data_IF_727282722600
#
_entry.id   IF_727282722600
#
_cell.length_a   1.000
_cell.length_b   1.000
_cell.length_c   1.000
_cell.angle_alpha   90.00
_cell.angle_beta   90.00
_cell.angle_gamma   90.00
#
_symmetry.space_group_name_H-M   'P 1'
#
loop_
_entity.id
_entity.type
_entity.pdbx_description
1 polymer ?
#
# COMPACT_ATOMS: atom_id res chain seq x y z
N UNK A 1 5.12 -28.58 3.11
CA UNK A 1 3.96 -28.03 4.20
C UNK A 1 4.63 -28.14 5.30
N UNK A 2 6.34 -28.86 5.74
CA UNK A 2 6.59 -28.93 6.77
C UNK A 2 7.73 -27.65 7.05
N UNK A 3 7.99 -27.25 5.96
CA UNK A 3 9.18 -25.77 6.53
C UNK A 3 8.46 -24.72 6.54
N UNK A 4 7.42 -24.66 6.84
CA UNK A 4 7.26 -23.52 7.92
C UNK A 4 6.79 -23.55 9.40
N UNK A 5 7.06 -25.01 9.65
CA UNK A 5 6.68 -25.44 10.93
C UNK A 5 8.02 -24.34 11.90
N UNK A 6 8.94 -24.38 11.34
CA UNK A 6 10.05 -23.40 12.40
C UNK A 6 9.76 -22.52 12.72
N UNK A 7 9.32 -21.47 11.69
CA UNK A 7 8.86 -19.96 11.52
C UNK A 7 7.54 -19.59 12.26
N UNK A 8 6.51 -20.83 12.61
CA UNK A 8 5.93 -20.94 13.21
C UNK A 8 6.20 -20.94 14.71
N UNK A 9 6.79 -21.87 15.04
CA UNK A 9 7.13 -22.02 17.05
C UNK A 9 8.27 -21.18 17.11
N UNK A 10 8.71 -20.14 16.04
CA UNK A 10 9.40 -19.23 16.07
C UNK A 10 8.56 -17.74 16.77
N UNK A 11 7.62 -17.47 15.97
CA UNK A 11 6.70 -16.69 16.19
C UNK A 11 5.63 -16.93 17.52
N UNK A 12 5.38 -18.06 17.50
CA UNK A 12 4.47 -18.31 18.91
C UNK A 12 5.29 -17.97 20.27
N UNK A 13 6.81 -18.88 20.23
CA UNK A 13 7.47 -18.24 20.90
C UNK A 13 8.17 -16.60 21.10
N UNK A 14 7.93 -16.21 20.34
CA UNK A 14 8.15 -14.70 20.51
C UNK A 14 7.17 -14.11 21.19
N UNK A 15 5.52 -14.33 20.84
CA UNK A 15 4.57 -13.91 21.35
C UNK A 15 4.58 -14.57 22.78
N UNK A 16 5.03 -15.27 23.38
CA UNK A 16 4.74 -16.19 24.64
C UNK A 16 6.08 -15.69 25.75
N UNK A 17 7.30 -15.42 24.55
CA UNK A 17 8.40 -14.76 25.48
C UNK A 17 8.34 -13.36 26.16
N UNK A 18 6.89 -12.04 25.13
CA UNK A 18 7.01 -11.05 25.50
C UNK A 18 8.26 -10.58 24.97
N UNK A 19 9.26 -10.76 24.04
CA UNK A 19 10.51 -10.83 23.33
C UNK A 19 9.86 -10.03 22.22
N UNK A 20 9.00 -9.33 21.65
CA UNK A 20 8.13 -8.64 21.12
C UNK A 20 8.78 -7.23 20.72
N UNK A 21 9.42 -6.97 21.77
CA UNK A 21 9.79 -5.14 22.07
C UNK A 21 11.23 -5.35 22.13
N UNK A 22 12.03 -4.78 21.08
CA UNK A 22 13.05 -4.74 21.10
C UNK A 22 13.61 -3.15 21.58
N UNK A 23 14.48 -3.15 22.47
CA UNK A 23 15.06 -1.75 23.51
C UNK A 23 16.22 -1.89 22.91
N UNK A 24 17.07 -1.29 21.47
CA UNK A 24 17.73 -1.35 21.06
C UNK A 24 18.32 -0.02 20.26
N UNK A 25 19.49 0.33 20.18
CA UNK A 25 19.43 1.77 19.12
C UNK A 25 20.00 0.97 17.72
N UNK A 26 19.70 1.29 16.79
CA UNK A 26 19.96 1.25 15.59
C UNK A 26 19.32 2.55 14.33
N UNK A 27 19.78 2.11 13.12
CA UNK A 27 19.69 3.06 11.97
C UNK A 27 18.82 2.14 11.06
N UNK A 28 17.26 2.94 10.65
CA UNK A 28 17.05 2.19 10.12
C UNK A 28 17.35 2.13 8.64
N UNK A 29 16.93 1.04 7.46
CA UNK A 29 17.69 0.86 6.23
C UNK A 29 16.09 1.25 5.54
N UNK A 30 16.52 1.28 4.51
CA UNK A 30 15.85 1.78 3.22
C UNK A 30 15.39 0.53 2.57
N UNK A 31 14.56 0.02 2.53
CA UNK A 31 14.55 -1.34 1.39
C UNK A 31 13.62 -1.07 0.11
N UNK A 32 12.66 0.18 0.12
CA UNK A 32 12.13 0.32 -0.67
C UNK A 32 12.04 2.01 -0.69
N UNK A 33 12.01 2.57 -2.06
CA UNK A 33 12.55 3.70 -2.28
C UNK A 33 10.84 4.53 -2.50
N UNK A 34 9.81 3.66 -3.19
CA UNK A 34 8.40 4.23 -3.14
C UNK A 34 7.72 5.23 -2.37
N UNK A 35 8.23 5.32 -0.73
CA UNK A 35 7.55 5.61 0.03
C UNK A 35 8.09 7.09 0.76
N UNK A 36 9.80 6.73 -0.08
CA UNK A 36 10.43 7.70 0.78
C UNK A 36 11.67 8.29 -0.16
N UNK A 37 11.49 9.95 -0.61
CA UNK A 37 12.61 10.64 -0.78
C UNK A 37 14.05 10.79 -0.02
N UNK A 38 13.73 10.74 1.12
CA UNK A 38 14.70 10.84 2.46
C UNK A 38 15.73 10.39 2.53
N UNK A 39 16.96 11.03 3.16
CA UNK A 39 17.99 10.46 3.20
C UNK A 39 18.55 10.89 4.65
N UNK A 40 19.25 10.08 4.99
CA UNK A 40 20.22 10.42 6.67
C UNK A 40 19.05 9.58 7.82
N UNK A 41 18.95 9.16 8.12
CA UNK A 41 17.65 8.45 8.54
C UNK A 41 18.32 8.39 10.39
N UNK A 42 17.40 9.34 11.34
CA UNK A 42 18.02 8.97 12.26
C UNK A 42 17.68 7.83 13.18
N UNK A 43 18.27 7.34 13.99
CA UNK A 43 17.93 6.35 15.29
C UNK A 43 17.16 6.07 15.55
N UNK A 44 16.39 5.14 16.20
CA UNK A 44 15.74 4.61 16.56
C UNK A 44 16.01 3.60 17.82
N UNK A 45 15.15 4.03 19.01
CA UNK A 45 15.95 3.17 20.31
C UNK A 45 15.43 2.30 20.63
N UNK A 46 14.42 1.75 19.54
CA UNK A 46 13.32 0.24 20.04
C UNK A 46 12.35 0.63 18.82
N UNK A 47 11.65 -0.68 18.65
CA UNK A 47 10.39 -1.02 18.02
C UNK A 47 9.50 -2.44 18.46
N UNK A 48 8.91 -2.53 18.00
CA UNK A 48 8.03 -3.77 17.55
C UNK A 48 8.30 -5.07 16.75
N UNK A 49 9.06 -6.04 16.83
CA UNK A 49 9.35 -6.72 16.13
C UNK A 49 8.42 -7.21 15.38
N UNK A 50 8.05 -7.76 14.11
CA UNK A 50 6.94 -8.19 13.54
C UNK A 50 8.01 -9.02 12.28
N UNK A 51 6.69 -9.55 11.76
CA UNK A 51 6.80 -10.31 10.31
C UNK A 51 5.82 -9.50 9.35
N UNK A 52 6.56 -9.24 8.04
CA UNK A 52 5.61 -8.63 6.58
C UNK A 52 4.50 -9.96 6.44
N UNK A 53 3.63 -9.25 5.87
CA UNK A 53 2.60 -9.83 5.33
C UNK A 53 2.93 -9.98 4.36
N UNK A 54 2.47 -11.43 3.47
CA UNK A 54 2.77 -11.77 2.16
C UNK A 54 2.82 -10.69 0.47
N UNK A 55 2.10 -9.68 1.04
CA UNK A 55 1.83 -8.79 -0.06
C UNK A 55 2.61 -7.05 0.66
N UNK A 56 2.68 -7.21 1.73
CA UNK A 56 3.47 -5.78 2.39
C UNK A 56 4.61 -5.47 1.53
N UNK A 57 4.93 -4.69 1.58
CA UNK A 57 5.74 -3.54 1.13
C UNK A 57 6.61 -3.37 2.18
N UNK A 58 7.95 -3.50 2.47
CA UNK A 58 8.73 -2.97 3.62
C UNK A 58 9.26 -1.74 3.15
N UNK A 59 9.03 -0.61 3.51
CA UNK A 59 9.85 0.59 3.22
C UNK A 59 11.31 1.22 4.06
N UNK A 60 10.50 0.61 5.13
CA UNK A 60 12.35 0.34 6.69
C UNK A 60 12.57 -0.38 7.18
N UNK A 61 13.37 -1.11 6.83
CA UNK A 61 13.98 -2.48 7.85
C UNK A 61 14.93 -1.84 9.17
N UNK A 62 14.84 -2.66 10.23
CA UNK A 62 15.79 -3.19 11.57
C UNK A 62 17.04 -3.26 10.52
N UNK A 63 18.41 -3.15 10.95
CA UNK A 63 19.70 -3.81 10.73
C UNK A 63 19.78 -5.31 11.02
N UNK A 64 18.24 -5.83 11.35
CA UNK A 64 17.93 -7.26 11.42
C UNK A 64 16.70 -7.79 10.50
N UNK A 65 16.18 -7.03 9.32
CA UNK A 65 15.65 -7.38 8.09
C UNK A 65 14.15 -7.38 9.30
N UNK A 66 13.79 -6.55 10.03
CA UNK A 66 12.39 -6.83 10.34
C UNK A 66 12.03 -5.50 9.84
N UNK A 67 10.35 -5.56 10.33
CA UNK A 67 9.88 -3.95 9.46
C UNK A 67 9.90 -3.00 10.05
N UNK A 68 10.04 -1.80 9.87
CA UNK A 68 10.40 -0.86 10.64
C UNK A 68 9.12 -0.15 9.93
N UNK A 69 8.68 0.51 9.03
CA UNK A 69 7.43 0.86 7.84
C UNK A 69 7.11 0.06 6.77
N UNK A 70 5.96 -0.84 6.92
CA UNK A 70 5.62 -1.01 5.75
C UNK A 70 4.38 -0.56 5.37
N UNK A 71 3.86 -0.96 4.27
CA UNK A 71 2.57 -0.35 3.73
C UNK A 71 1.60 -1.77 2.70
N UNK A 72 0.62 -1.81 2.40
CA UNK A 72 -0.27 -2.81 1.80
C UNK A 72 -1.48 -2.05 1.34
N UNK A 73 -2.06 -2.75 0.45
CA UNK A 73 -3.54 -2.89 -0.17
C UNK A 73 -4.16 -3.21 0.54
N UNK A 74 -5.27 -3.08 1.04
CA UNK A 74 -6.34 -3.71 1.96
C UNK A 74 -7.90 -2.95 0.88
N UNK A 75 -8.42 -3.52 0.58
CA UNK A 75 -9.45 -3.27 -0.53
C UNK A 75 -9.31 -2.26 -1.31
N UNK A 76 -10.06 -0.89 -1.76
CA UNK A 76 -9.77 -0.04 -1.94
C UNK A 76 -9.15 1.10 -1.32
N UNK A 77 -8.90 0.89 -0.40
CA UNK A 77 -7.32 1.71 0.63
C UNK A 77 -6.20 1.03 0.90
N UNK A 78 -5.29 1.76 1.31
CA UNK A 78 -4.08 1.55 2.06
C UNK A 78 -3.88 1.54 3.69
N UNK A 79 -2.70 0.50 4.14
CA UNK A 79 -2.47 0.16 5.33
C UNK A 79 -1.65 0.29 5.66
N UNK A 80 -1.08 1.46 6.41
CA UNK A 80 0.31 1.56 6.94
C UNK A 80 1.13 1.38 8.12
N UNK A 81 1.89 0.73 8.12
CA UNK A 81 2.27 0.41 9.69
C UNK A 81 3.73 0.68 10.02
N UNK A 82 3.74 1.46 11.39
CA UNK A 82 4.75 1.96 11.94
C UNK A 82 5.24 1.30 13.05
N UNK A 83 6.29 0.31 13.11
CA UNK A 83 6.36 -0.39 14.38
C UNK A 83 7.12 0.31 15.78
N UNK A 84 7.92 1.40 15.16
CA UNK A 84 8.09 2.29 16.93
C UNK A 84 6.98 2.99 17.07
N UNK A 85 7.54 3.94 18.23
CA UNK A 85 6.63 5.17 19.08
C UNK A 85 6.39 5.85 18.07
N UNK A 86 5.62 7.29 18.25
CA UNK A 86 5.35 8.69 17.67
C UNK A 86 5.57 9.69 19.06
N UNK A 87 5.89 9.28 20.29
CA UNK A 87 5.83 9.77 21.28
C UNK A 87 7.03 10.23 22.02
N UNK A 88 8.39 9.70 21.38
CA UNK A 88 9.76 9.63 21.81
C UNK A 88 10.33 8.93 22.20
N UNK A 89 10.01 7.78 23.03
CA UNK A 89 10.70 7.02 23.87
C UNK A 89 11.13 6.03 23.41
N UNK A 90 10.96 5.96 21.85
CA UNK A 90 12.55 5.32 20.82
C UNK A 90 12.10 5.59 19.74
N UNK A 91 11.51 7.14 19.57
CA UNK A 91 11.68 7.48 18.07
C UNK A 91 12.64 9.15 18.35
N UNK A 92 12.65 9.61 19.56
CA UNK A 92 13.42 10.63 19.98
C UNK A 92 14.26 11.60 18.62
N UNK A 93 15.22 10.99 18.20
CA UNK A 93 15.89 11.29 17.11
C UNK A 93 15.10 11.74 15.59
N UNK A 94 13.95 10.96 15.53
CA UNK A 94 13.08 10.89 14.44
C UNK A 94 11.99 12.00 14.46
N UNK A 95 11.27 12.58 15.98
CA UNK A 95 10.95 13.62 16.52
C UNK A 95 11.82 14.87 16.40
N UNK A 96 12.87 14.78 16.55
CA UNK A 96 13.84 16.43 16.35
C UNK A 96 14.59 16.41 14.98
N UNK A 97 14.34 15.13 13.95
CA UNK A 97 15.04 15.35 12.78
C UNK A 97 14.18 16.75 12.17
N UNK A 98 14.86 17.57 11.24
CA UNK A 98 14.49 18.74 10.30
C UNK A 98 12.88 18.28 9.76
N UNK A 99 13.01 17.01 8.86
CA UNK A 99 12.49 16.26 7.98
C UNK A 99 11.09 15.49 8.77
N UNK A 100 11.30 15.60 10.10
CA UNK A 100 10.41 14.75 10.36
C UNK A 100 8.85 15.07 9.99
N UNK A 101 8.21 16.50 10.42
CA UNK A 101 6.71 16.59 9.79
C UNK A 101 6.62 16.43 8.33
N UNK A 102 7.68 16.44 7.46
CA UNK A 102 7.67 16.33 6.03
C UNK A 102 7.27 14.33 6.11
N UNK A 103 7.93 13.92 6.29
CA UNK A 103 8.11 12.80 6.60
C UNK A 103 7.30 11.62 7.36
N UNK A 104 6.30 12.07 8.56
CA UNK A 104 5.00 11.73 9.02
C UNK A 104 4.01 11.94 8.29
N UNK A 105 3.98 13.62 7.94
CA UNK A 105 3.21 14.07 6.80
C UNK A 105 3.04 13.45 5.68
N UNK A 106 4.02 12.67 5.09
CA UNK A 106 4.08 12.30 3.88
C UNK A 106 3.35 10.61 3.99
N UNK A 107 4.16 10.12 5.28
CA UNK A 107 2.86 8.91 5.54
C UNK A 107 1.71 8.93 5.65
N UNK A 108 0.44 10.24 6.15
CA UNK A 108 -0.28 10.39 6.44
C UNK A 108 -1.29 10.32 4.87
N UNK A 109 -0.50 11.25 4.47
CA UNK A 109 -0.91 11.84 2.82
C UNK A 109 -1.02 10.62 2.27
N UNK A 110 -0.16 9.27 1.91
CA UNK A 110 0.32 8.26 1.68
C UNK A 110 -1.63 7.40 2.06
N UNK A 111 -1.99 7.20 3.09
CA UNK A 111 -2.91 6.65 3.37
C UNK A 111 -4.53 7.27 2.92
N UNK A 112 -4.27 8.44 3.00
CA UNK A 112 -5.61 9.42 2.94
C UNK A 112 -5.83 8.91 1.57
N UNK A 113 -7.57 8.88 0.78
CA UNK A 113 -7.77 9.19 -0.30
C UNK A 113 -7.45 10.03 -1.24
N UNK A 114 -6.50 10.12 -2.06
CA UNK A 114 -6.05 10.43 -3.19
C UNK A 114 -7.20 11.11 -3.94
N UNK A 115 -8.38 12.44 -3.25
CA UNK A 115 -9.54 12.63 -4.05
C UNK A 115 -9.01 13.40 -5.42
N UNK A 116 -8.10 13.92 -5.63
CA UNK A 116 -7.10 14.98 -7.04
C UNK A 116 -7.13 14.42 -8.16
N UNK A 117 -7.06 12.48 -8.19
CA UNK A 117 -6.63 12.13 -9.48
C UNK A 117 -7.49 10.67 -9.77
N UNK A 118 -8.21 10.37 -8.60
CA UNK A 118 -9.21 9.15 -8.75
C UNK A 118 -10.10 9.48 -9.88
N UNK A 119 -10.13 8.79 -10.99
CA UNK A 119 -11.27 8.59 -11.84
C UNK A 119 -12.62 8.25 -11.06
N UNK A 120 -14.17 8.14 -11.42
CA UNK A 120 -15.04 8.30 -11.18
C UNK A 120 -15.27 6.98 -11.46
N UNK A 121 -15.77 5.58 -10.90
CA UNK A 121 -16.34 4.63 -12.05
C UNK A 121 -17.57 4.23 -11.50
N UNK A 122 -18.68 4.03 -12.56
CA UNK A 122 -19.93 3.76 -12.25
C UNK A 122 -20.53 2.97 -12.85
N UNK A 123 -21.55 2.16 -12.36
CA UNK A 123 -22.03 0.82 -13.15
C UNK A 123 -23.42 1.44 -13.24
N UNK A 124 -24.22 1.47 -14.72
CA UNK A 124 -25.20 1.86 -15.20
C UNK A 124 -25.35 0.90 -16.35
N UNK A 125 -26.93 0.53 -16.62
CA UNK A 125 -27.77 0.22 -17.45
C UNK A 125 -26.75 -1.12 -18.27
N UNK A 126 -26.03 -2.10 -17.31
CA UNK A 126 -25.06 -3.04 -17.52
C UNK A 126 -23.74 -2.56 -18.43
N UNK A 127 -23.28 -1.55 -18.20
CA UNK A 127 -21.97 -1.26 -18.48
C UNK A 127 -21.52 -0.09 -17.19
N UNK A 128 -19.98 -0.81 -17.37
CA UNK A 128 -19.38 -0.13 -16.37
C UNK A 128 -18.51 1.14 -17.21
N UNK A 129 -18.77 1.94 -16.33
CA UNK A 129 -18.51 3.32 -17.22
C UNK A 129 -17.44 4.13 -16.21
N UNK A 130 -16.08 4.55 -16.82
CA UNK A 130 -15.05 5.23 -16.00
C UNK A 130 -15.11 6.51 -16.61
N UNK A 131 -14.76 7.50 -16.00
CA UNK A 131 -14.63 8.97 -16.55
C UNK A 131 -13.24 9.46 -15.73
N UNK A 132 -12.11 9.52 -16.10
CA UNK A 132 -11.12 9.81 -16.30
C UNK A 132 -10.80 10.73 -15.48
N UNK A 133 -9.54 11.60 -14.56
CA UNK A 133 -9.00 12.46 -14.75
C UNK A 133 -8.73 13.96 -15.24
N UNK A 134 -8.83 14.75 -15.21
CA UNK A 134 -7.93 15.71 -16.16
C UNK A 134 -6.59 15.28 -16.53
N UNK A 135 -6.73 15.95 -17.81
CA UNK A 135 -5.04 15.27 -18.40
C UNK A 135 -4.71 14.05 -17.98
N UNK A 136 -5.41 13.09 -17.83
CA UNK A 136 -5.42 11.40 -17.92
C UNK A 136 -5.38 10.73 -19.48
N UNK A 137 -5.09 10.46 -19.83
CA UNK A 137 -4.98 10.02 -21.32
C UNK A 137 -4.36 8.43 -21.40
N UNK A 138 -4.81 7.30 -22.37
CA UNK A 138 -4.42 6.24 -22.46
C UNK A 138 -5.46 5.15 -22.55
N UNK A 139 -5.26 3.97 -23.05
CA UNK A 139 -5.91 2.80 -22.92
C UNK A 139 -6.51 2.00 -21.27
N UNK A 140 -7.62 2.58 -21.25
CA UNK A 140 -7.99 2.06 -19.61
C UNK A 140 -8.11 0.27 -19.46
N UNK A 141 -7.81 -0.11 -18.36
CA UNK A 141 -8.39 -1.35 -18.07
C UNK A 141 -9.18 -1.70 -17.00
N UNK A 142 -10.44 -2.29 -16.74
CA UNK A 142 -10.55 -2.70 -15.28
C UNK A 142 -9.80 -3.73 -15.25
N UNK A 143 -9.96 -3.85 -14.05
CA UNK A 143 -9.61 -5.30 -13.02
C UNK A 143 -10.62 -5.53 -11.80
N UNK A 144 -11.71 -6.41 -12.36
CA UNK A 144 -13.01 -6.99 -11.02
C UNK A 144 -12.73 -7.71 -10.16
N UNK A 145 -12.95 -7.56 -9.14
CA UNK A 145 -12.70 -8.50 -8.22
C UNK A 145 -14.32 -8.99 -7.74
N UNK A 146 -14.41 -10.10 -7.73
CA UNK A 146 -15.67 -10.26 -7.08
C UNK A 146 -16.11 -11.37 -5.60
N UNK A 147 -16.98 -11.07 -5.59
CA UNK A 147 -17.47 -11.17 -3.72
C UNK A 147 -16.36 -12.66 -3.32
N UNK A 148 -16.34 -13.68 -4.20
CA UNK A 148 -16.20 -14.81 -3.78
C UNK A 148 -14.70 -15.02 -4.01
N UNK A 149 -13.71 -14.19 -4.38
CA UNK A 149 -12.13 -13.78 -4.56
C UNK A 149 -11.72 -13.95 -6.44
N UNK A 150 -12.37 -13.94 -7.15
CA UNK A 150 -12.35 -14.32 -8.38
C UNK A 150 -12.21 -13.39 -8.93
N UNK A 151 -11.30 -12.94 -10.09
CA UNK A 151 -10.59 -11.65 -10.77
C UNK A 151 -10.62 -12.01 -12.31
N UNK A 152 -11.26 -10.86 -12.59
CA UNK A 152 -11.46 -10.78 -14.15
C UNK A 152 -10.72 -9.27 -14.73
N UNK A 153 -9.96 -9.20 -15.85
CA UNK A 153 -10.17 -7.52 -16.91
C UNK A 153 -10.59 -7.86 -17.53
N UNK A 154 -10.78 -6.85 -17.97
CA UNK A 154 -11.93 -5.90 -18.48
C UNK A 154 -11.53 -4.94 -19.35
N UNK A 155 -11.26 -4.46 -20.90
CA UNK A 155 -10.57 -3.62 -21.43
C UNK A 155 -12.09 -2.53 -21.69
N UNK A 156 -11.84 -1.46 -21.07
CA UNK A 156 -12.67 -0.38 -21.74
C UNK A 156 -12.43 0.38 -22.95
N UNK A 157 -13.45 0.80 -23.74
CA UNK A 157 -13.43 1.04 -24.87
C UNK A 157 -13.63 3.16 -24.88
N UNK A 158 -13.05 3.61 -25.19
CA UNK A 158 -13.05 5.47 -24.90
C UNK A 158 -14.12 5.79 -25.63
N UNK A 159 -14.98 6.22 -24.95
CA UNK A 159 -16.48 6.58 -25.68
C UNK A 159 -16.12 8.37 -25.83
N UNK A 160 -15.30 8.97 -24.70
CA UNK A 160 -15.01 10.46 -25.00
C UNK A 160 -13.49 10.73 -24.32
N UNK A 161 -13.29 12.20 -24.96
CA UNK A 161 -12.03 12.48 -24.27
C UNK A 161 -11.66 11.86 -22.88
N UNK A 162 -12.56 11.77 -22.24
CA UNK A 162 -13.03 11.67 -20.27
C UNK A 162 -13.36 10.10 -20.29
N UNK A 163 -14.13 9.88 -21.16
CA UNK A 163 -15.24 8.38 -20.55
C UNK A 163 -14.88 7.31 -21.32
N UNK A 164 -14.92 6.36 -20.54
CA UNK A 164 -14.38 5.12 -21.14
C UNK A 164 -15.76 3.83 -20.31
N UNK A 165 -15.75 2.79 -21.52
CA UNK A 165 -16.46 2.21 -21.17
C UNK A 165 -16.60 0.71 -21.35
N UNK A 166 -17.38 -0.23 -20.52
CA UNK A 166 -17.18 -1.50 -21.35
C UNK A 166 -18.99 -2.14 -21.11
N UNK A 167 -19.15 -3.42 -21.52
CA UNK A 167 -20.63 -3.97 -21.25
C UNK A 167 -19.90 -4.96 -20.16
N UNK A 168 -20.51 -4.50 -18.87
CA UNK A 168 -20.63 -5.38 -17.66
C UNK A 168 -21.21 -5.41 -16.55
N UNK A 169 -22.10 -6.84 -16.70
CA UNK A 169 -23.25 -6.68 -14.89
C UNK A 169 -22.73 -7.53 -14.36
N UNK A 170 -23.17 -7.09 -13.23
CA UNK A 170 -22.25 -8.24 -11.80
C UNK A 170 -22.73 -9.10 -11.80
N UNK A 171 -22.77 -10.20 -12.10
CA UNK A 171 -23.26 -11.83 -12.28
C UNK A 171 -23.74 -12.28 -10.67
N UNK A 172 -23.48 -11.68 -9.36
CA UNK A 172 -24.38 -11.92 -8.21
C UNK A 172 -24.48 -10.87 -7.56
N UNK A 173 -25.75 -10.65 -6.18
CA UNK A 173 -25.04 -9.28 -5.40
C UNK A 173 -24.46 -9.67 -4.52
N UNK A 174 -23.79 -8.59 -4.44
CA UNK A 174 -21.86 -8.47 -3.39
C UNK A 174 -21.43 -7.01 -3.39
N UNK A 175 -20.32 -6.86 -3.04
CA UNK A 175 -19.57 -5.78 -3.13
C UNK A 175 -18.25 -6.23 -4.40
N UNK A 176 -18.25 -5.96 -4.91
CA UNK A 176 -17.05 -5.72 -5.96
C UNK A 176 -16.37 -4.36 -5.95
N UNK A 177 -14.71 -5.19 -6.16
CA UNK A 177 -13.62 -4.27 -5.90
C UNK A 177 -13.22 -3.76 -7.44
N UNK A 178 -13.27 -2.43 -7.73
CA UNK A 178 -12.98 -2.47 -9.03
C UNK A 178 -11.53 -1.15 -9.35
N UNK A 179 -10.29 -1.81 -10.01
CA UNK A 179 -9.34 -1.19 -10.26
C UNK A 179 -9.36 -0.79 -11.54
N UNK A 180 -8.90 0.41 -11.53
CA UNK A 180 -8.67 0.84 -13.66
C UNK A 180 -7.35 0.99 -13.10
N UNK A 181 -6.77 0.79 -14.46
CA UNK A 181 -5.31 1.21 -14.98
C UNK A 181 -5.17 1.94 -16.16
N UNK A 182 -4.80 3.07 -16.50
CA UNK A 182 -4.75 3.95 -17.54
C UNK A 182 -2.75 3.95 -18.08
N UNK A 183 -3.04 3.28 -18.97
CA UNK A 183 -1.67 2.90 -19.93
C UNK A 183 -1.24 3.75 -20.50
N UNK A 184 -0.79 4.64 -20.97
CA UNK A 184 -0.64 5.88 -21.85
C UNK A 184 0.10 5.14 -22.92
N UNK A 185 -0.05 5.46 -24.18
CA UNK A 185 -0.04 4.72 -25.59
C UNK A 185 1.64 5.59 -25.80
N UNK A 186 3.07 5.42 -25.33
CA UNK A 186 3.91 5.52 -25.73
C UNK A 186 3.82 5.75 -27.47
N UNK A 187 3.77 6.91 -27.70
CA UNK A 187 3.78 6.63 -29.47
C UNK A 187 5.14 6.11 -30.04
N UNK A 188 5.24 6.11 -30.66
CA UNK A 188 6.76 5.25 -31.52
C UNK A 188 7.40 6.46 -31.31
N UNK A 189 9.11 5.95 -31.05
CA UNK A 189 10.42 7.18 -31.26
C UNK A 189 10.60 7.54 -32.49
#
# INVERSE_FOLDING_TARGET
EFDNVPKIFAKETLLISGRYVQNRVFTPVVTDESMTDFSGFPTLSGYLATTEKPLATVSLASDREEPILAWWQYGAGRVLCWTSDTQGAWSEGFLRWEQAAAFFGGMMAFVLPQEAQAGEVRQENGRLCYTAPEGAEGRAEARILAPDGSAQALPLERVSQREYEAAWEAPAPGAYAVKITLTQENGPA
#
